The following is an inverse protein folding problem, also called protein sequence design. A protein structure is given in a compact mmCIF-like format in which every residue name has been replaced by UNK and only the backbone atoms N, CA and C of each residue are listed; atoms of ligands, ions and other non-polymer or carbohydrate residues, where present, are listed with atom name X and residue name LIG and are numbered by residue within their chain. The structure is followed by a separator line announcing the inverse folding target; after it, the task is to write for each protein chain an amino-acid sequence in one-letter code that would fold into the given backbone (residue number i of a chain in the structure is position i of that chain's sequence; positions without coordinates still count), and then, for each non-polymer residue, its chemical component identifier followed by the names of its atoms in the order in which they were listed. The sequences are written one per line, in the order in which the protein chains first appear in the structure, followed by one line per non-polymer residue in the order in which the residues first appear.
data_IF_287005430497
#
_entry.id   IF_287005430497
#
_cell.length_a   1.000
_cell.length_b   1.000
_cell.length_c   1.000
_cell.angle_alpha   90.00
_cell.angle_beta   90.00
_cell.angle_gamma   90.00
#
_symmetry.space_group_name_H-M   'P 1'
#
loop_
_entity.id
_entity.type
_entity.pdbx_description
1 polymer ?
#
# COMPACT_ATOMS: atom_id res chain seq x y z
N UNK A 1 5.33 -14.40 -9.77
CA UNK A 1 5.10 -14.90 -8.39
C UNK A 1 3.56 -14.59 -7.82
N UNK A 2 2.53 -15.99 -7.30
CA UNK A 2 1.59 -15.85 -7.14
C UNK A 2 1.07 -14.70 -6.17
N UNK A 3 -0.47 -14.25 -5.90
CA UNK A 3 -0.99 -13.55 -4.77
C UNK A 3 -0.50 -13.85 -3.31
N UNK A 4 -0.72 -15.45 -3.34
CA UNK A 4 -0.16 -15.95 -1.88
C UNK A 4 1.57 -16.04 -1.36
N UNK A 5 2.04 -15.68 -2.64
CA UNK A 5 3.43 -15.58 -2.47
C UNK A 5 4.39 -14.10 -2.08
N UNK A 6 3.40 -13.20 -2.68
CA UNK A 6 3.37 -11.92 -1.77
C UNK A 6 2.63 -11.35 -0.49
N UNK A 7 1.76 -12.19 -0.44
CA UNK A 7 0.93 -12.36 1.30
C UNK A 7 2.25 -12.94 1.93
N UNK A 8 2.56 -14.05 1.68
CA UNK A 8 3.56 -14.92 2.79
C UNK A 8 4.77 -14.23 2.93
N UNK A 9 5.44 -13.33 1.31
CA UNK A 9 6.55 -12.32 1.46
C UNK A 9 6.24 -11.30 2.87
N UNK A 10 4.96 -10.87 2.86
CA UNK A 10 4.96 -10.17 4.11
C UNK A 10 4.95 -10.37 5.39
N UNK A 11 4.44 -11.76 5.19
CA UNK A 11 3.81 -12.50 6.47
C UNK A 11 5.58 -12.70 7.42
N UNK A 12 6.01 -13.59 6.38
CA UNK A 12 7.83 -13.35 6.89
C UNK A 12 8.23 -12.26 7.06
N UNK A 13 8.78 -11.43 6.32
CA UNK A 13 9.27 -10.30 6.53
C UNK A 13 8.82 -9.17 8.32
N UNK A 14 7.30 -9.48 8.36
CA UNK A 14 6.76 -8.64 9.14
C UNK A 14 7.09 -9.33 10.65
N UNK A 15 7.28 -10.97 10.65
CA UNK A 15 7.33 -11.42 11.60
C UNK A 15 8.93 -11.38 12.00
N UNK A 16 10.33 -11.54 10.83
CA UNK A 16 11.58 -11.39 10.96
C UNK A 16 11.74 -10.03 11.79
N UNK A 17 10.82 -8.86 11.20
CA UNK A 17 11.38 -7.75 11.92
C UNK A 17 10.84 -7.36 13.30
N UNK A 18 9.47 -7.94 13.68
CA UNK A 18 9.56 -8.02 15.14
C UNK A 18 10.36 -9.03 15.96
N UNK A 19 11.16 -9.83 15.44
CA UNK A 19 11.86 -10.42 16.24
C UNK A 19 13.29 -9.78 16.09
N UNK A 20 13.37 -9.33 15.21
CA UNK A 20 15.16 -8.45 15.08
C UNK A 20 14.80 -7.50 16.50
N UNK A 21 14.05 -6.71 16.21
CA UNK A 21 13.89 -5.33 17.04
C UNK A 21 13.05 -5.77 18.67
N UNK A 22 12.34 -6.78 18.76
CA UNK A 22 12.08 -7.04 20.63
C UNK A 22 12.19 -8.25 20.75
N UNK A 23 13.06 -8.89 19.93
CA UNK A 23 13.72 -10.68 20.32
C UNK A 23 12.17 -11.66 20.20
N UNK A 24 11.14 -11.03 19.64
CA UNK A 24 9.76 -11.92 19.85
C UNK A 24 8.79 -11.87 18.66
N UNK A 25 8.87 -12.79 17.64
CA UNK A 25 7.98 -13.08 16.69
C UNK A 25 6.38 -12.70 17.19
N UNK A 26 5.66 -12.12 16.19
CA UNK A 26 4.19 -11.80 16.58
C UNK A 26 3.66 -13.02 16.07
N UNK A 27 3.88 -14.08 15.76
CA UNK A 27 3.69 -15.36 14.93
C UNK A 27 2.13 -15.17 14.61
N UNK A 28 2.03 -14.35 13.09
CA UNK A 28 1.11 -13.65 11.90
C UNK A 28 1.36 -14.76 11.07
N UNK A 29 0.07 -15.11 10.67
CA UNK A 29 -0.08 -16.13 9.70
C UNK A 29 -0.73 -15.78 8.77
N UNK A 30 -0.37 -16.28 7.44
CA UNK A 30 -1.14 -16.28 6.09
C UNK A 30 -3.04 -15.87 5.96
N UNK A 31 -3.17 -16.56 7.06
CA UNK A 31 -4.56 -16.84 7.52
C UNK A 31 -5.08 -15.29 8.10
N UNK A 32 -4.13 -14.88 9.05
CA UNK A 32 -4.58 -13.82 9.97
C UNK A 32 -4.28 -12.42 8.93
N UNK A 33 -3.38 -12.84 8.35
CA UNK A 33 -2.61 -11.43 7.48
C UNK A 33 -4.28 -11.51 6.24
N UNK A 34 -4.56 -11.79 5.52
CA UNK A 34 -6.17 -12.63 4.72
C UNK A 34 -7.25 -11.86 5.39
N UNK A 35 -7.48 -12.36 6.78
CA UNK A 35 -8.37 -11.50 7.57
C UNK A 35 -8.24 -10.43 7.66
N UNK A 36 -7.26 -10.21 8.32
CA UNK A 36 -7.35 -8.00 8.55
C UNK A 36 -7.36 -7.60 7.28
N UNK A 37 -7.22 -8.08 6.01
CA UNK A 37 -6.86 -7.37 4.64
C UNK A 37 -8.44 -7.43 4.59
N UNK A 38 -9.22 -8.76 4.70
CA UNK A 38 -10.70 -8.59 4.63
C UNK A 38 -11.57 -7.71 5.30
N UNK A 39 -11.22 -7.47 6.87
CA UNK A 39 -11.00 -6.75 7.69
C UNK A 39 -11.50 -5.09 7.14
N UNK A 40 -10.41 -4.41 6.46
CA UNK A 40 -10.25 -3.52 5.68
C UNK A 40 -10.72 -3.37 4.80
N UNK A 41 -11.13 -4.28 3.76
CA UNK A 41 -12.42 -3.83 3.31
C UNK A 41 -13.43 -3.77 3.25
N UNK A 42 -14.11 -4.55 4.03
CA UNK A 42 -15.49 -4.42 5.08
C UNK A 42 -15.35 -3.46 5.81
N UNK A 43 -14.26 -2.69 6.19
CA UNK A 43 -14.91 -0.87 6.98
C UNK A 43 -14.29 -0.33 5.84
N UNK A 44 -14.02 -0.24 5.08
CA UNK A 44 -13.81 0.54 4.09
C UNK A 44 -15.58 1.04 3.49
N UNK A 45 -16.05 0.02 3.48
CA UNK A 45 -17.63 0.37 2.84
C UNK A 45 -18.09 0.72 3.64
N UNK A 46 -18.23 0.33 5.22
CA UNK A 46 -18.82 0.61 6.45
C UNK A 46 -18.24 2.48 7.02
N UNK A 47 -17.15 2.74 6.72
CA UNK A 47 -16.75 3.96 7.17
C UNK A 47 -17.24 4.60 8.50
N UNK A 48 -17.04 3.54 9.25
CA UNK A 48 -17.28 4.54 10.78
C UNK A 48 -16.03 5.48 11.18
N UNK A 49 -16.11 6.32 12.11
CA UNK A 49 -15.42 7.62 12.32
C UNK A 49 -14.50 6.94 12.84
N UNK A 50 -14.23 6.02 13.68
CA UNK A 50 -13.23 5.64 14.60
C UNK A 50 -12.90 3.82 14.11
N UNK A 51 -12.07 3.17 13.44
CA UNK A 51 -11.68 2.31 13.55
C UNK A 51 -11.96 1.44 15.07
N UNK A 52 -11.47 1.54 16.26
CA UNK A 52 -12.17 1.03 17.10
C UNK A 52 -13.55 0.91 17.40
N UNK A 53 -14.35 1.03 16.81
CA UNK A 53 -15.85 1.73 17.19
C UNK A 53 -16.46 0.03 16.26
N UNK A 54 -15.70 -0.42 15.66
CA UNK A 54 -15.99 -1.65 15.55
C UNK A 54 -16.43 -2.68 15.97
N UNK A 55 -15.42 -2.66 17.43
CA UNK A 55 -15.50 -3.12 18.18
C UNK A 55 -16.28 -3.00 19.81
N UNK A 56 -16.47 -1.53 19.25
CA UNK A 56 -16.87 -1.06 20.84
C UNK A 56 -18.76 -1.75 21.02
N UNK A 57 -18.92 -1.98 22.17
CA UNK A 57 -19.87 -2.75 22.89
C UNK A 57 -21.28 -2.18 22.30
N UNK A 58 -21.84 -0.79 21.54
CA UNK A 58 -22.73 0.08 21.69
C UNK A 58 -23.15 -0.17 19.73
N UNK A 59 -21.25 -0.25 19.05
CA UNK A 59 -21.46 0.10 17.54
C UNK A 59 -20.99 -1.57 17.19
N UNK A 60 -20.52 -2.43 17.69
CA UNK A 60 -19.78 -3.64 16.94
C UNK A 60 -20.46 -4.31 16.08
N UNK A 61 -19.52 -4.65 14.91
CA UNK A 61 -20.19 -5.04 14.14
C UNK A 61 -19.78 -6.79 14.00
N UNK A 62 -20.74 -7.46 14.53
CA UNK A 62 -20.55 -9.14 14.96
C UNK A 62 -19.62 -9.73 13.83
N UNK A 63 -19.95 -9.70 12.21
CA UNK A 63 -18.68 -10.10 12.06
C UNK A 63 -17.19 -10.37 11.68
N UNK A 64 -16.94 -8.72 12.13
CA UNK A 64 -15.79 -8.32 11.94
C UNK A 64 -15.29 -8.42 13.79
N UNK A 65 -15.76 -8.57 14.53
CA UNK A 65 -15.51 -9.59 16.04
C UNK A 65 -15.23 -10.49 16.29
N UNK A 66 -16.29 -11.41 15.56
CA UNK A 66 -15.70 -12.65 14.76
C UNK A 66 -14.77 -13.49 14.64
N UNK A 67 -14.35 -12.26 13.77
CA UNK A 67 -12.95 -12.38 12.43
C UNK A 67 -11.73 -12.52 13.67
N UNK A 68 -11.35 -10.87 14.30
CA UNK A 68 -10.75 -10.86 14.81
C UNK A 68 -10.65 -10.03 16.00
N UNK A 69 -9.76 -10.28 16.85
CA UNK A 69 -9.84 -9.45 18.33
C UNK A 69 -9.07 -7.97 18.10
N UNK A 70 -9.86 -7.17 18.75
CA UNK A 70 -9.25 -5.63 18.43
C UNK A 70 -8.07 -5.20 18.55
N UNK A 71 -7.28 -5.79 19.56
CA UNK A 71 -5.67 -6.02 19.63
C UNK A 71 -4.61 -6.49 19.14
N UNK A 72 -5.39 -7.64 18.22
CA UNK A 72 -4.70 -8.06 17.39
C UNK A 72 -4.35 -7.66 16.06
N UNK A 73 -5.87 -7.58 15.98
CA UNK A 73 -6.09 -5.93 14.50
C UNK A 73 -4.94 -4.96 14.20
N UNK A 74 -4.90 -4.21 15.40
CA UNK A 74 -4.29 -3.23 16.00
C UNK A 74 -2.76 -3.77 15.92
N UNK A 75 -2.28 -4.60 16.26
CA UNK A 75 -0.93 -5.21 16.08
C UNK A 75 -0.30 -5.59 15.04
N UNK A 76 -1.13 -6.55 14.11
CA UNK A 76 -0.71 -6.60 13.25
C UNK A 76 -0.94 -5.21 12.10
N UNK A 77 -1.67 -4.49 12.08
CA UNK A 77 -1.60 -3.07 11.13
C UNK A 77 -0.66 -2.43 11.60
N UNK A 78 0.02 -2.44 12.96
CA UNK A 78 1.25 -1.36 13.02
C UNK A 78 2.32 -1.99 13.19
N UNK A 79 3.06 -3.44 12.46
CA UNK A 79 3.73 -4.30 11.98
C UNK A 79 3.95 -4.39 11.09
N UNK A 80 2.85 -4.13 9.78
CA UNK A 80 2.59 -5.10 8.58
C UNK A 80 4.40 -4.45 7.72
N UNK A 81 5.17 -5.31 7.42
CA UNK A 81 6.31 -5.17 6.29
C UNK A 81 6.39 -5.70 5.00
N UNK A 82 6.46 -5.52 4.00
CA UNK A 82 6.96 -6.03 2.75
C UNK A 82 7.69 -6.74 2.35
N UNK A 83 9.16 -6.14 2.99
CA UNK A 83 10.07 -6.23 2.86
C UNK A 83 10.79 -6.18 4.36
N UNK A 84 11.85 -6.89 4.30
CA UNK A 84 12.88 -6.86 5.36
C UNK A 84 13.81 -6.14 5.58
N UNK A 85 13.80 -4.90 6.18
CA UNK A 85 14.93 -3.84 6.15
C UNK A 85 16.32 -3.81 5.78
N UNK A 86 16.96 -5.07 6.73
CA UNK A 86 18.53 -5.55 6.53
C UNK A 86 18.83 -6.72 5.20
N UNK A 87 17.54 -6.81 4.03
CA UNK A 87 17.50 -7.48 2.95
C UNK A 87 17.93 -7.01 1.53
N UNK A 88 18.54 -5.21 2.15
CA UNK A 88 18.16 -4.25 0.69
C UNK A 88 19.55 -4.04 0.80
N UNK A 89 20.37 -3.47 -0.02
CA UNK A 89 21.20 -2.78 -0.17
C UNK A 89 20.94 -0.81 0.04
N UNK A 90 21.89 -0.26 0.30
CA UNK A 90 22.03 1.50 0.33
C UNK A 90 21.51 1.80 -1.09
N UNK A 91 22.23 0.84 -1.94
CA UNK A 91 22.30 1.88 -3.65
C UNK A 91 20.28 1.44 -3.72
N UNK A 92 19.88 0.33 -3.69
CA UNK A 92 18.80 0.36 -3.67
C UNK A 92 17.87 1.24 -3.18
N UNK A 93 18.04 1.87 -1.88
CA UNK A 93 17.35 2.98 -1.35
C UNK A 93 17.40 4.41 -1.85
N UNK A 94 18.64 4.32 -2.61
CA UNK A 94 18.53 5.59 -3.01
C UNK A 94 18.05 5.92 -4.22
N UNK A 95 17.73 5.01 -5.39
CA UNK A 95 17.47 5.19 -6.54
C UNK A 95 15.86 4.53 -6.41
N UNK A 96 15.06 4.09 -5.44
CA UNK A 96 13.60 3.96 -5.33
C UNK A 96 13.32 4.08 -3.74
N UNK A 97 12.73 5.71 -3.63
CA UNK A 97 12.17 5.83 -2.42
C UNK A 97 10.87 5.31 -1.51
N UNK A 98 10.16 3.93 -2.67
CA UNK A 98 9.50 3.27 -2.23
C UNK A 98 9.89 1.90 -2.50
N UNK A 99 10.73 1.61 -2.47
CA UNK A 99 11.89 0.33 -2.04
C UNK A 99 11.12 -0.54 -1.09
N UNK A 100 10.35 0.11 0.00
CA UNK A 100 9.44 -0.64 1.39
C UNK A 100 8.60 -1.49 0.63
N UNK A 101 7.37 -0.70 -0.22
CA UNK A 101 6.47 -1.45 -0.85
C UNK A 101 6.38 -1.90 -2.45
N UNK A 102 7.79 -1.94 -2.97
CA UNK A 102 7.84 -2.45 -4.39
C UNK A 102 7.40 -3.61 -4.60
N UNK A 103 7.60 -4.72 -3.92
CA UNK A 103 7.33 -5.79 -4.52
C UNK A 103 5.62 -5.98 -4.17
N UNK A 104 5.05 -5.30 -3.45
CA UNK A 104 3.53 -5.36 -3.19
C UNK A 104 2.88 -4.60 -4.78
N UNK A 105 3.33 -2.89 -5.19
CA UNK A 105 3.25 -2.40 -6.17
C UNK A 105 3.41 -3.12 -7.02
N UNK A 106 4.53 -3.76 -7.71
CA UNK A 106 4.68 -4.59 -8.37
C UNK A 106 3.26 -5.63 -9.12
N UNK A 107 2.89 -6.60 -7.80
CA UNK A 107 1.96 -7.41 -7.66
C UNK A 107 0.85 -6.18 -8.30
N UNK A 108 0.88 -5.23 -7.93
CA UNK A 108 -0.48 -4.39 -8.17
C UNK A 108 -0.51 -4.46 -9.43
N UNK A 109 0.60 -3.52 -10.11
CA UNK A 109 1.00 -3.14 -11.34
C UNK A 109 0.25 -4.84 -12.06
N UNK A 110 1.16 -5.61 -12.14
CA UNK A 110 1.16 -6.75 -12.91
C UNK A 110 -1.02 -7.06 -12.84
N UNK A 111 -1.17 -6.69 -12.29
CA UNK A 111 -3.10 -6.92 -12.21
C UNK A 111 -3.66 -5.99 -12.95
N UNK A 112 -2.54 -4.65 -13.00
CA UNK A 112 -3.31 -3.15 -13.50
C UNK A 112 -3.49 -3.53 -15.06
N UNK A 113 -2.06 -3.84 -15.52
CA UNK A 113 -1.95 -4.53 -16.81
C UNK A 113 -2.19 -5.30 -17.72
N UNK A 114 -3.14 -6.52 -16.75
CA UNK A 114 -3.88 -7.23 -17.73
C UNK A 114 -5.48 -6.86 -17.69
N UNK A 115 -5.39 -5.77 -17.27
CA UNK A 115 -6.99 -4.68 -17.46
C UNK A 115 -6.51 -4.75 -19.06
N UNK A 116 -8.07 -4.44 -19.61
CA UNK A 116 -8.59 -4.21 -21.29
C UNK A 116 -8.17 -2.65 -21.39
N UNK A 117 -7.08 -2.38 -22.47
CA UNK A 117 -6.82 -1.17 -22.78
C UNK A 117 -7.30 -1.02 -24.20
N UNK A 118 -7.87 0.02 -24.14
CA UNK A 118 -8.84 0.60 -25.12
C UNK A 118 -8.37 2.19 -25.82
N UNK A 119 -8.70 2.65 -26.82
CA UNK A 119 -8.08 3.64 -27.59
C UNK A 119 -8.20 4.66 -26.98
N UNK A 120 -9.40 5.19 -26.42
CA UNK A 120 -9.94 6.33 -24.99
C UNK A 120 -9.45 5.73 -24.07
N UNK A 121 -8.70 6.31 -23.45
CA UNK A 121 -7.81 6.30 -22.12
C UNK A 121 -7.40 7.51 -21.92
N UNK A 122 -7.51 7.50 -20.55
CA UNK A 122 -7.78 8.64 -19.80
C UNK A 122 -6.21 8.93 -18.78
N UNK A 123 -5.08 9.27 -18.89
CA UNK A 123 -3.93 9.73 -17.81
C UNK A 123 -4.73 11.12 -17.00
N UNK A 124 -4.77 10.63 -15.65
CA UNK A 124 -4.68 11.67 -14.64
C UNK A 124 -4.09 12.10 -13.56
N UNK A 125 -4.29 12.36 -12.96
CA UNK A 125 -3.17 13.08 -11.20
C UNK A 125 -4.47 12.23 -10.08
N UNK A 126 -4.40 11.41 -9.35
CA UNK A 126 -4.90 11.03 -8.38
C UNK A 126 -3.74 11.23 -7.24
N UNK A 127 -4.29 11.50 -6.17
CA UNK A 127 -3.34 11.89 -4.78
C UNK A 127 -4.31 10.86 -3.42
N UNK A 128 -3.63 10.24 -3.04
CA UNK A 128 -3.56 9.44 -1.40
C UNK A 128 -3.48 10.48 -0.50
N UNK A 129 -4.28 10.36 0.34
CA UNK A 129 -4.54 11.29 1.28
C UNK A 129 -3.64 10.81 2.44
N UNK A 130 -2.46 11.80 3.27
CA UNK A 130 -1.83 11.29 3.70
C UNK A 130 -0.85 12.44 4.32
N UNK A 131 -0.69 12.31 6.08
CA UNK A 131 -0.44 13.54 6.54
C UNK A 131 1.06 13.26 7.21
N UNK A 132 1.62 11.48 7.25
CA UNK A 132 2.49 11.36 8.25
C UNK A 132 3.86 11.77 7.05
N UNK A 133 4.62 11.93 7.89
CA UNK A 133 6.51 12.38 7.43
C UNK A 133 6.59 11.34 6.30
N UNK A 134 7.02 11.67 5.43
CA UNK A 134 7.32 10.96 4.19
C UNK A 134 7.89 11.51 2.94
N UNK A 135 9.47 11.31 2.57
CA UNK A 135 10.33 12.30 1.60
C UNK A 135 8.83 12.62 0.10
N UNK A 136 8.17 11.73 0.01
CA UNK A 136 7.54 11.90 -1.54
C UNK A 136 6.46 12.58 -1.09
N UNK A 137 6.11 13.20 -0.28
CA UNK A 137 4.46 13.96 0.18
C UNK A 137 4.26 15.07 -0.56
N UNK A 138 3.81 15.00 -1.34
CA UNK A 138 3.27 16.55 -2.22
C UNK A 138 2.41 17.41 -1.65
N UNK A 139 2.55 19.26 -1.58
CA UNK A 139 0.79 19.77 -1.46
C UNK A 139 0.72 20.17 -2.83
N UNK A 140 -0.71 19.97 -3.16
CA UNK A 140 -1.40 20.23 -3.77
C UNK A 140 -2.71 21.31 -3.85
N UNK A 141 -2.53 22.64 -4.09
CA UNK A 141 -3.81 23.47 -3.43
C UNK A 141 -5.50 23.42 -4.05
N UNK A 142 -4.80 22.64 -5.17
CA UNK A 142 -6.48 22.59 -5.76
C UNK A 142 -7.46 21.19 -5.71
N UNK A 143 -6.83 20.48 -5.19
CA UNK A 143 -7.19 19.10 -4.78
C UNK A 143 -8.17 19.41 -3.18
N UNK A 144 -9.12 17.89 -3.17
CA UNK A 144 -9.94 18.46 -1.86
C UNK A 144 -9.40 17.98 -0.71
N UNK A 145 -8.30 17.00 -0.89
CA UNK A 145 -7.12 16.66 -0.03
C UNK A 145 -5.70 17.36 -0.35
N UNK A 146 -5.45 18.38 -0.23
CA UNK A 146 -4.33 18.79 -0.68
C UNK A 146 -3.34 18.43 -0.72
N UNK A 147 -2.71 17.71 0.93
CA UNK A 147 -1.33 17.02 1.55
C UNK A 147 -1.55 15.40 0.82
N UNK A 148 -0.73 15.01 0.70
CA UNK A 148 -0.86 13.31 0.28
C UNK A 148 0.45 13.06 -0.54
N UNK A 149 0.60 11.80 -1.17
CA UNK A 149 0.94 11.32 -2.05
C UNK A 149 0.39 11.21 -3.33
N UNK A 150 1.48 11.67 -4.19
CA UNK A 150 0.78 11.97 -5.95
C UNK A 150 1.33 10.30 -6.60
N UNK A 151 0.47 10.19 -7.31
CA UNK A 151 0.45 8.90 -8.27
C UNK A 151 -0.29 9.43 -9.53
N UNK A 152 0.30 9.25 -11.09
CA UNK A 152 0.07 9.75 -12.03
C UNK A 152 -0.95 8.10 -12.54
N UNK A 153 -2.36 7.95 -13.06
CA UNK A 153 -3.08 7.18 -13.02
C UNK A 153 -3.41 6.85 -14.79
N UNK A 154 -3.29 5.67 -14.95
CA UNK A 154 -3.87 5.41 -16.14
C UNK A 154 -5.42 4.26 -16.29
N UNK A 155 -6.29 5.19 -16.82
CA UNK A 155 -7.75 4.45 -16.90
C UNK A 155 -8.33 4.32 -17.97
N UNK A 156 -9.33 3.38 -18.09
CA UNK A 156 -9.67 2.48 -19.02
C UNK A 156 -11.07 3.63 -18.76
N UNK A 157 -12.38 3.85 -20.24
CA UNK A 157 -13.38 4.50 -20.16
C UNK A 157 -14.43 3.50 -18.66
N UNK A 158 -14.51 2.74 -18.37
CA UNK A 158 -15.21 2.36 -17.24
C UNK A 158 -14.38 2.40 -15.67
N UNK A 159 -13.16 3.50 -15.70
CA UNK A 159 -12.85 3.39 -14.75
C UNK A 159 -11.98 2.61 -13.82
N UNK A 160 -11.52 1.48 -14.83
CA UNK A 160 -10.57 0.49 -14.04
C UNK A 160 -9.26 1.41 -14.26
N UNK A 161 -8.49 1.01 -13.33
CA UNK A 161 -6.54 1.30 -13.45
C UNK A 161 -5.96 0.13 -14.19
N UNK A 162 -5.31 0.95 -15.31
CA UNK A 162 -4.88 -0.24 -16.11
C UNK A 162 -3.16 -0.13 -16.08
N UNK A 163 -2.81 1.41 -15.46
CA UNK A 163 -1.46 1.28 -15.02
C UNK A 163 -1.30 2.42 -13.98
N UNK A 164 -0.14 2.32 -13.04
CA UNK A 164 0.06 3.96 -12.30
C UNK A 164 1.78 3.83 -11.83
N UNK A 165 1.96 5.14 -11.61
CA UNK A 165 2.96 5.73 -11.50
C UNK A 165 2.80 6.52 -10.18
N UNK A 166 3.99 6.44 -8.88
CA UNK A 166 3.79 6.81 -7.79
C UNK A 166 5.08 7.97 -7.93
N UNK A 167 4.76 9.19 -8.07
CA UNK A 167 5.76 10.45 -7.75
C UNK A 167 6.55 9.90 -6.47
N UNK A 168 8.01 10.36 -6.95
CA UNK A 168 8.98 10.04 -6.46
C UNK A 168 10.28 11.30 -6.12
N UNK A 169 9.53 12.34 -6.68
CA UNK A 169 10.31 13.66 -7.04
C UNK A 169 11.47 13.39 -8.19
N UNK A 170 12.51 13.83 -7.69
CA UNK A 170 13.86 13.30 -8.58
C UNK A 170 14.10 12.15 -9.03
N UNK A 171 13.63 10.95 -8.48
CA UNK A 171 13.71 9.99 -8.82
C UNK A 171 12.22 8.86 -9.38
N UNK A 172 11.72 9.82 -9.95
CA UNK A 172 10.22 9.50 -10.68
C UNK A 172 10.51 8.46 -11.71
N UNK A 173 11.60 8.93 -12.82
CA UNK A 173 11.83 8.34 -13.64
C UNK A 173 13.15 8.24 -13.77
N UNK A 174 13.61 7.27 -14.32
CA UNK A 174 15.14 6.61 -14.40
C UNK A 174 15.65 7.66 -15.29
N UNK A 175 17.24 7.90 -14.70
CA UNK A 175 17.91 9.08 -15.64
C UNK A 175 17.93 8.28 -17.13
N UNK A 176 17.31 7.50 -17.79
CA UNK A 176 17.99 6.97 -18.85
C UNK A 176 16.41 7.54 -19.58
N UNK A 177 15.39 8.03 -19.33
CA UNK A 177 14.40 8.72 -19.96
C UNK A 177 14.20 10.23 -20.20
N UNK A 178 14.94 10.84 -18.97
CA UNK A 178 14.92 12.21 -18.86
C UNK A 178 15.70 12.49 -19.83
N UNK A 179 16.83 12.27 -20.73
CA UNK A 179 17.51 12.22 -22.22
C UNK A 179 16.25 12.59 -23.04
N UNK A 180 15.57 11.51 -23.36
CA UNK A 180 14.39 12.12 -24.22
C UNK A 180 13.76 12.84 -24.26
N UNK A 181 13.53 13.80 -22.98
CA UNK A 181 12.58 14.77 -22.61
C UNK A 181 13.41 16.37 -22.72
N UNK A 182 14.44 16.62 -22.95
CA UNK A 182 15.47 17.43 -22.83
C UNK A 182 14.55 18.34 -24.60
N UNK A 183 13.66 18.69 -24.48
CA UNK A 183 13.63 19.99 -26.01
C UNK A 183 14.73 21.02 -25.31
#
# INVERSE_FOLDING_TARGET
MGDDDILDKMVTASNRTALSRTGHTLEITLKELKISFGLNFIMSCLRYPKIRMYWSNKWRIPIIVKAMKRDRFFKIRSSLKVVYDDDLSSEEEKDDKIWKLRPLLDRVLEGCHKQERTVDMSIDEMIIPFAGQCGIRVYLPCKPNPLGLKVLVLTNPNGVVCDMIVYQCDTTFPTELTELTSW
#
